data_IF_546808561005
#
_entry.id   IF_546808561005
#
_cell.length_a   1.000
_cell.length_b   1.000
_cell.length_c   1.000
_cell.angle_alpha   90.00
_cell.angle_beta   90.00
_cell.angle_gamma   90.00
#
_symmetry.space_group_name_H-M   'P 1'
#
loop_
_entity.id
_entity.type
_entity.pdbx_description
1 polymer ?
#
# COMPACT_ATOMS: atom_id res chain seq x y z
N UNK A 1 -39.79 -6.06 -31.99
CA UNK A 1 -39.08 -6.83 -31.09
C UNK A 1 -39.06 -4.79 -30.18
N UNK A 2 -40.84 -4.74 -29.37
CA UNK A 2 -40.37 -3.54 -28.92
C UNK A 2 -40.65 -3.52 -27.79
N UNK A 3 -39.49 -2.71 -26.90
CA UNK A 3 -38.51 -3.23 -25.80
C UNK A 3 -39.29 -1.83 -24.84
N UNK A 4 -40.09 -2.16 -24.00
CA UNK A 4 -41.40 -1.76 -23.52
C UNK A 4 -40.32 -1.33 -21.95
N UNK A 5 -39.89 0.48 -22.04
CA UNK A 5 -39.09 0.74 -20.97
C UNK A 5 -40.14 0.25 -19.12
N UNK A 6 -38.77 0.44 -18.43
CA UNK A 6 -39.44 -0.29 -17.07
C UNK A 6 -40.33 1.11 -16.42
N UNK A 7 -41.42 0.46 -15.75
CA UNK A 7 -41.98 1.88 -14.91
C UNK A 7 -41.25 2.66 -13.90
N UNK A 8 -41.73 3.58 -13.98
CA UNK A 8 -40.86 5.05 -12.98
C UNK A 8 -40.36 4.37 -11.84
N UNK A 9 -41.15 3.35 -10.68
CA UNK A 9 -40.81 2.76 -9.30
C UNK A 9 -39.81 2.11 -9.72
N UNK A 10 -39.44 0.90 -11.12
CA UNK A 10 -38.49 0.34 -11.57
C UNK A 10 -37.16 0.93 -11.61
N UNK A 11 -36.97 1.95 -12.21
CA UNK A 11 -35.91 3.00 -12.51
C UNK A 11 -35.51 3.45 -11.42
N UNK A 12 -36.30 3.57 -10.28
CA UNK A 12 -35.59 4.62 -8.94
C UNK A 12 -35.06 3.55 -8.24
N UNK A 13 -35.81 2.18 -8.20
CA UNK A 13 -35.31 1.58 -7.49
C UNK A 13 -33.91 0.65 -7.92
N UNK A 14 -33.47 0.62 -9.28
CA UNK A 14 -32.47 0.30 -9.95
C UNK A 14 -31.05 1.34 -9.66
N UNK A 15 -31.88 2.91 -10.03
CA UNK A 15 -31.03 4.00 -9.86
C UNK A 15 -30.73 4.03 -8.39
N UNK A 16 -31.56 3.45 -7.17
CA UNK A 16 -30.85 3.28 -5.68
C UNK A 16 -29.91 1.75 -5.47
N UNK A 17 -30.03 0.81 -6.26
CA UNK A 17 -29.44 -0.20 -6.03
C UNK A 17 -27.92 0.21 -6.40
N UNK A 18 -27.61 0.58 -8.27
CA UNK A 18 -26.49 1.47 -8.28
C UNK A 18 -25.83 2.23 -7.59
N UNK A 19 -26.50 3.34 -6.90
CA UNK A 19 -26.03 4.32 -6.05
C UNK A 19 -25.40 3.59 -4.47
N UNK A 20 -26.02 2.21 -4.18
CA UNK A 20 -25.56 1.36 -2.93
C UNK A 20 -24.27 0.79 -2.76
N UNK A 21 -24.52 0.02 -4.29
CA UNK A 21 -22.86 -0.70 -4.79
C UNK A 21 -21.78 0.20 -5.46
N UNK A 22 -22.12 1.69 -5.67
CA UNK A 22 -20.74 2.12 -5.97
C UNK A 22 -20.08 3.03 -5.51
N UNK A 23 -20.03 2.88 -4.15
CA UNK A 23 -19.26 3.24 -2.88
C UNK A 23 -17.35 3.48 -3.60
N UNK A 24 -16.71 4.04 -2.89
CA UNK A 24 -15.32 4.80 -3.61
C UNK A 24 -14.42 3.26 -3.24
N UNK A 25 -14.53 2.85 -4.29
CA UNK A 25 -13.93 1.84 -4.24
C UNK A 25 -12.00 2.22 -4.06
N UNK A 26 -11.66 3.13 -4.36
CA UNK A 26 -10.17 3.67 -4.60
C UNK A 26 -9.14 3.81 -3.99
N UNK A 27 -9.53 3.64 -2.60
CA UNK A 27 -8.45 3.99 -1.39
C UNK A 27 -8.08 2.49 -1.10
N UNK A 28 -8.43 1.45 -1.12
CA UNK A 28 -8.24 0.42 -0.70
C UNK A 28 -6.72 -0.57 -1.56
N UNK A 29 -7.22 -0.44 -3.05
CA UNK A 29 -6.46 -0.87 -3.94
C UNK A 29 -5.37 -0.40 -4.08
N UNK A 30 -4.87 1.01 -3.58
CA UNK A 30 -3.88 1.89 -3.59
C UNK A 30 -2.52 1.57 -2.23
N UNK A 31 -3.85 1.00 -1.33
CA UNK A 31 -2.46 0.59 -0.09
C UNK A 31 -1.97 -0.80 -0.04
N UNK A 32 -3.52 -2.08 -1.30
CA UNK A 32 -2.30 -2.93 -1.26
C UNK A 32 -1.37 -2.95 -2.22
N UNK A 33 -1.35 -1.90 -3.35
CA UNK A 33 -0.52 -1.91 -3.91
C UNK A 33 0.79 -1.34 -3.38
N UNK A 34 0.81 -1.04 -2.26
CA UNK A 34 2.08 -0.01 -1.45
C UNK A 34 2.91 -1.02 -0.79
N UNK A 35 1.91 -2.00 -0.14
CA UNK A 35 2.62 -2.95 0.62
C UNK A 35 3.07 -4.11 -0.28
N UNK A 36 2.27 -4.17 -1.56
CA UNK A 36 3.21 -5.08 -2.44
C UNK A 36 4.76 -4.53 -2.86
N UNK A 37 4.45 -3.49 -3.04
CA UNK A 37 5.88 -2.88 -3.22
C UNK A 37 6.79 -2.80 -2.33
N UNK A 38 6.81 -2.22 -1.30
CA UNK A 38 7.30 -2.63 -0.09
C UNK A 38 7.74 -4.03 0.08
N UNK A 39 7.38 -5.07 0.39
CA UNK A 39 7.35 -6.25 0.42
C UNK A 39 8.20 -7.00 -0.63
N UNK A 40 8.27 -6.79 -2.08
CA UNK A 40 9.12 -7.14 -2.86
C UNK A 40 10.59 -5.91 -2.91
N UNK A 41 10.51 -5.06 -2.21
CA UNK A 41 12.06 -4.25 -2.15
C UNK A 41 12.70 -5.06 -0.88
N UNK A 42 12.11 -5.34 0.38
CA UNK A 42 12.66 -6.12 1.15
C UNK A 42 13.50 -7.72 0.91
N UNK A 43 12.84 -8.07 -0.34
CA UNK A 43 12.75 -9.24 -1.56
C UNK A 43 14.36 -9.21 -2.37
N UNK A 44 15.29 -7.62 -2.34
CA UNK A 44 15.94 -7.26 -3.34
C UNK A 44 17.45 -8.01 -2.56
N UNK A 45 18.04 -8.28 -3.32
CA UNK A 45 19.33 -9.12 -2.65
C UNK A 45 19.94 -7.90 -1.89
N UNK A 46 20.28 -7.02 -2.18
CA UNK A 46 21.13 -5.89 -1.71
C UNK A 46 20.74 -5.50 -0.24
N UNK A 47 19.02 -5.40 -0.06
CA UNK A 47 18.09 -5.09 1.24
C UNK A 47 18.24 -6.59 1.66
N UNK A 48 18.27 -7.98 1.13
CA UNK A 48 18.21 -9.15 2.10
C UNK A 48 19.77 -10.27 2.68
N UNK A 49 20.81 -9.06 2.30
CA UNK A 49 22.04 -9.59 2.66
C UNK A 49 22.27 -9.38 3.53
N UNK A 50 22.01 -8.29 4.55
CA UNK A 50 22.16 -7.96 6.07
C UNK A 50 21.05 -7.59 6.66
N UNK A 51 21.17 -7.84 8.14
CA UNK A 51 19.99 -6.94 9.17
C UNK A 51 20.17 -5.73 8.87
N UNK A 52 18.99 -4.69 8.70
CA UNK A 52 19.15 -3.70 8.90
C UNK A 52 18.87 -2.60 10.46
N UNK A 53 19.24 -2.19 10.83
CA UNK A 53 18.38 -1.59 11.94
C UNK A 53 17.60 -0.11 11.50
N UNK A 54 16.71 0.20 12.09
CA UNK A 54 15.29 1.17 11.70
C UNK A 54 15.21 2.36 12.94
N UNK A 55 16.50 2.41 13.84
CA UNK A 55 16.94 3.01 14.68
C UNK A 55 17.69 4.00 14.79
N UNK A 56 18.62 5.19 14.68
CA UNK A 56 19.15 5.70 14.30
C UNK A 56 20.10 5.43 16.29
N UNK A 57 19.17 5.84 17.16
CA UNK A 57 20.20 5.76 18.42
C UNK A 57 20.77 3.78 18.77
N UNK A 58 20.19 3.06 18.04
CA UNK A 58 20.80 1.92 18.09
C UNK A 58 21.58 1.73 17.13
N UNK A 59 21.85 2.44 16.34
CA UNK A 59 22.82 2.13 15.10
C UNK A 59 24.18 3.11 15.41
N UNK A 60 23.88 4.44 16.33
CA UNK A 60 24.37 5.06 17.09
C UNK A 60 25.62 4.05 17.85
N UNK A 61 24.96 3.24 18.69
CA UNK A 61 25.56 2.42 19.79
C UNK A 61 26.14 1.45 18.95
N UNK A 62 26.03 0.82 18.33
CA UNK A 62 26.92 -0.06 17.42
C UNK A 62 27.85 -0.31 16.33
N UNK A 63 27.65 1.23 16.50
CA UNK A 63 28.69 1.95 15.52
C UNK A 63 29.91 2.36 16.34
N UNK A 64 29.22 2.66 17.60
CA UNK A 64 30.48 3.21 18.86
C UNK A 64 31.05 1.89 19.59
N UNK A 65 30.41 0.56 19.53
CA UNK A 65 30.38 -0.11 20.35
C UNK A 65 31.68 -1.17 19.00
N UNK A 66 31.37 -1.43 17.91
CA UNK A 66 32.22 -2.08 16.76
C UNK A 66 33.31 -1.34 16.06
N UNK A 67 33.15 -0.10 16.41
CA UNK A 67 33.76 0.73 15.43
C UNK A 67 34.03 0.75 14.16
N UNK A 68 32.88 0.43 13.46
CA UNK A 68 32.25 0.49 12.37
C UNK A 68 31.46 1.88 11.94
N UNK A 69 31.61 2.04 10.28
CA UNK A 69 30.94 3.56 9.88
C UNK A 69 29.06 3.21 9.79
N UNK A 70 28.88 3.90 10.29
CA UNK A 70 26.73 3.66 9.80
C UNK A 70 26.69 4.23 8.17
N UNK A 71 26.15 3.45 7.39
CA UNK A 71 25.78 3.37 6.20
C UNK A 71 23.82 3.69 6.31
N UNK A 72 23.35 5.09 6.26
CA UNK A 72 21.87 5.01 5.78
C UNK A 72 21.08 4.88 4.28
N UNK A 73 20.28 4.02 4.14
CA UNK A 73 19.64 3.72 3.05
C UNK A 73 18.28 4.07 3.14
N UNK A 74 17.98 5.07 2.61
CA UNK A 74 16.58 5.35 2.41
C UNK A 74 15.42 4.88 1.30
N UNK A 75 14.35 4.24 1.29
CA UNK A 75 13.44 4.07 0.50
C UNK A 75 12.54 5.27 0.13
N UNK A 76 12.52 5.80 -1.44
CA UNK A 76 11.39 6.96 -1.65
C UNK A 76 9.78 6.04 -1.30
N UNK A 77 9.81 4.82 -1.23
CA UNK A 77 8.35 4.03 -1.12
C UNK A 77 7.69 4.28 0.02
N UNK A 78 6.36 4.31 0.07
CA UNK A 78 5.58 4.59 1.29
C UNK A 78 5.32 3.30 1.50
N UNK A 79 5.59 2.65 2.58
CA UNK A 79 4.98 1.91 3.53
C UNK A 79 6.11 2.02 4.23
N UNK A 80 5.60 2.42 5.72
CA UNK A 80 5.80 2.34 7.31
C UNK A 80 4.77 1.23 8.14
#
# INVERSE_FOLDING_TARGET
MIIHPPPRAVRVLIAFILLWLGGPQTATALDETLEQNYTEKLKKPFVSAISWESSLEKAKQQSAEKNLPIIAYFTRSYAP
#
